data_IF_796264748944
#
_entry.id   IF_796264748944
#
_cell.length_a   1.000
_cell.length_b   1.000
_cell.length_c   1.000
_cell.angle_alpha   90.00
_cell.angle_beta   90.00
_cell.angle_gamma   90.00
#
_symmetry.space_group_name_H-M   'P 1'
#
loop_
_entity.id
_entity.type
_entity.pdbx_description
1 polymer ?
#
# COMPACT_ATOMS: atom_id res chain seq x y z
N UNK A 1 46.78 20.43 -21.59
CA UNK A 1 45.36 19.28 -20.77
C UNK A 1 46.21 18.42 -20.17
N UNK A 2 45.97 18.27 -18.69
CA UNK A 2 47.15 17.56 -17.67
C UNK A 2 46.36 16.22 -18.09
N UNK A 3 46.89 15.07 -18.23
CA UNK A 3 46.64 13.63 -17.89
C UNK A 3 45.54 13.22 -16.39
N UNK A 4 44.86 13.01 -16.46
CA UNK A 4 44.14 12.33 -15.25
C UNK A 4 45.17 11.33 -14.34
N UNK A 5 46.31 11.69 -13.09
CA UNK A 5 46.66 11.01 -12.69
C UNK A 5 45.99 9.96 -11.77
N UNK A 6 46.58 9.16 -11.17
CA UNK A 6 45.94 7.37 -10.35
C UNK A 6 45.17 8.31 -9.08
N UNK A 7 45.60 9.56 -8.51
CA UNK A 7 44.89 9.99 -7.05
C UNK A 7 43.38 10.24 -7.83
N UNK A 8 43.25 10.89 -8.77
CA UNK A 8 41.79 11.23 -9.48
C UNK A 8 40.44 10.12 -9.58
N UNK A 9 41.62 8.97 -9.90
CA UNK A 9 40.65 7.27 -9.79
C UNK A 9 39.96 7.11 -8.47
N UNK A 10 41.04 7.41 -7.30
CA UNK A 10 40.66 7.39 -5.92
C UNK A 10 39.43 7.92 -5.58
N UNK A 11 39.25 9.28 -6.00
CA UNK A 11 38.24 9.74 -5.36
C UNK A 11 36.88 9.57 -5.82
N UNK A 12 37.05 8.70 -7.03
CA UNK A 12 35.35 8.71 -7.45
C UNK A 12 34.72 7.17 -7.68
N UNK A 13 34.91 6.33 -6.93
CA UNK A 13 34.32 5.00 -6.61
C UNK A 13 34.63 4.46 -5.45
N UNK A 14 33.36 5.08 -4.13
CA UNK A 14 33.58 4.60 -2.99
C UNK A 14 32.00 4.13 -3.17
N UNK A 15 31.54 3.13 -3.27
CA UNK A 15 30.39 2.46 -2.80
C UNK A 15 30.20 2.70 -1.30
N UNK A 16 29.83 3.38 -0.74
CA UNK A 16 29.27 3.32 0.90
C UNK A 16 28.36 2.19 0.65
N UNK A 17 28.65 1.31 1.29
CA UNK A 17 27.63 -0.12 1.38
C UNK A 17 27.08 0.17 2.66
N UNK A 18 26.06 0.91 3.53
CA UNK A 18 25.31 1.37 4.87
C UNK A 18 24.29 0.01 4.69
N UNK A 19 24.14 -0.92 5.40
CA UNK A 19 23.09 -1.83 5.81
C UNK A 19 22.26 -1.02 6.70
N UNK A 20 21.00 -0.54 6.72
CA UNK A 20 19.95 -0.36 7.66
C UNK A 20 19.61 -1.50 8.36
N UNK A 21 19.28 -1.24 9.78
CA UNK A 21 18.59 -2.13 10.81
C UNK A 21 17.02 -2.90 10.17
N UNK A 22 16.70 -3.90 10.67
CA UNK A 22 15.41 -4.08 10.09
C UNK A 22 14.43 -3.09 11.00
N UNK A 23 13.51 -2.88 10.11
CA UNK A 23 12.43 -1.73 10.64
C UNK A 23 11.60 -2.63 11.79
N UNK A 24 11.19 -2.13 12.63
CA UNK A 24 10.74 -2.41 14.06
C UNK A 24 8.92 -1.48 13.74
N UNK A 25 8.11 -3.01 14.59
CA UNK A 25 6.52 -2.73 14.31
C UNK A 25 6.37 -1.03 14.55
N UNK A 26 6.89 0.14 15.80
CA UNK A 26 7.01 0.85 15.63
C UNK A 26 7.50 1.72 14.37
N UNK A 27 8.81 1.43 13.98
CA UNK A 27 9.33 2.01 13.03
C UNK A 27 8.64 2.21 11.63
N UNK A 28 7.88 1.17 11.43
CA UNK A 28 6.48 0.75 10.23
C UNK A 28 5.43 1.98 10.62
N UNK A 29 4.80 2.17 12.26
CA UNK A 29 3.69 2.85 12.39
C UNK A 29 4.24 4.49 11.41
N UNK A 30 5.09 4.86 12.42
CA UNK A 30 6.11 5.84 12.01
C UNK A 30 6.42 6.55 10.47
N UNK A 31 6.53 5.20 9.45
CA UNK A 31 6.74 5.44 8.42
C UNK A 31 5.64 5.75 7.42
N UNK A 32 4.47 4.77 7.95
CA UNK A 32 3.38 4.78 7.58
C UNK A 32 2.55 6.45 7.36
N UNK A 33 2.88 6.38 8.96
CA UNK A 33 2.09 8.12 9.46
C UNK A 33 2.87 9.24 8.01
N UNK A 34 4.16 8.98 8.23
CA UNK A 34 4.91 9.64 7.14
C UNK A 34 4.68 10.03 5.79
N UNK A 35 4.61 8.49 5.74
CA UNK A 35 4.42 8.77 3.52
C UNK A 35 3.13 8.64 3.82
N UNK A 36 1.70 9.27 4.44
CA UNK A 36 0.08 9.40 4.51
C UNK A 36 0.48 11.22 4.35
N UNK A 37 1.10 11.67 5.84
CA UNK A 37 1.14 13.14 5.70
C UNK A 37 1.72 13.34 4.59
N UNK A 38 2.94 13.01 3.63
CA UNK A 38 3.70 13.18 2.50
C UNK A 38 2.00 13.51 1.30
N UNK A 39 1.63 12.40 1.21
CA UNK A 39 0.87 12.70 0.36
C UNK A 39 -0.35 13.75 0.56
N UNK A 40 -0.50 14.15 2.17
CA UNK A 40 -0.93 15.99 2.27
C UNK A 40 -0.15 17.06 2.40
N UNK A 41 0.49 16.79 1.91
CA UNK A 41 1.37 18.30 1.56
C UNK A 41 1.08 18.73 0.19
N UNK A 42 1.06 20.13 -0.09
CA UNK A 42 0.86 21.07 -0.60
C UNK A 42 1.80 20.68 -2.16
N UNK A 43 0.99 20.10 -3.23
CA UNK A 43 1.90 20.08 -4.10
C UNK A 43 2.79 21.29 -4.76
N UNK A 44 4.15 21.45 -4.65
CA UNK A 44 4.94 22.43 -4.41
C UNK A 44 6.69 22.02 -4.31
N UNK A 45 6.93 20.66 -4.83
CA UNK A 45 7.87 20.51 -5.00
C UNK A 45 8.38 20.99 -6.66
N UNK A 46 8.67 22.29 -7.20
CA UNK A 46 9.10 22.49 -8.58
C UNK A 46 9.97 21.32 -9.33
N UNK A 47 9.08 20.84 -10.01
CA UNK A 47 10.11 20.26 -11.20
C UNK A 47 10.33 21.64 -11.88
N UNK A 48 11.94 22.00 -12.70
CA UNK A 48 12.26 22.91 -13.57
C UNK A 48 11.68 22.03 -14.85
N UNK A 49 10.76 23.38 -15.46
CA UNK A 49 10.01 23.30 -16.83
C UNK A 49 11.15 22.83 -18.08
N UNK A 50 11.17 22.35 -18.46
CA UNK A 50 11.89 21.47 -19.83
C UNK A 50 11.13 22.36 -20.71
N UNK A 51 10.73 23.33 -21.71
CA UNK A 51 10.43 23.87 -22.62
C UNK A 51 10.51 22.98 -23.88
N UNK A 52 9.46 21.69 -24.08
CA UNK A 52 9.54 21.64 -25.46
C UNK A 52 8.51 21.80 -26.58
N UNK A 53 8.52 22.43 -28.04
CA UNK A 53 7.91 22.88 -28.57
C UNK A 53 6.36 22.35 -29.17
N UNK A 54 5.90 22.94 -29.55
CA UNK A 54 3.99 22.57 -29.92
C UNK A 54 3.98 22.50 -31.29
N UNK A 55 4.14 20.80 -31.58
CA UNK A 55 3.62 20.88 -33.35
C UNK A 55 2.27 20.02 -33.19
N UNK A 56 0.99 21.32 -33.47
CA UNK A 56 0.31 21.02 -33.90
C UNK A 56 -0.33 19.96 -34.58
N UNK A 57 -1.35 18.75 -34.21
CA UNK A 57 -1.51 17.71 -34.66
C UNK A 57 -3.49 17.82 -34.46
N UNK A 58 -4.03 18.02 -35.33
CA UNK A 58 -5.64 18.32 -35.57
C UNK A 58 -6.38 16.91 -35.59
N UNK A 59 -7.21 17.08 -34.96
CA UNK A 59 -7.64 15.79 -34.83
C UNK A 59 -9.45 15.84 -34.30
N UNK A 60 -10.31 15.23 -34.77
CA UNK A 60 -11.52 15.76 -35.08
C UNK A 60 -12.80 15.52 -33.87
N UNK A 61 -13.43 16.74 -33.37
CA UNK A 61 -13.92 16.80 -32.37
C UNK A 61 -15.34 15.60 -32.67
N UNK A 62 -14.74 14.24 -31.74
CA UNK A 62 -16.13 14.00 -31.49
C UNK A 62 -17.05 14.16 -30.44
N UNK A 63 -18.04 14.65 -30.34
CA UNK A 63 -19.00 15.23 -29.30
C UNK A 63 -18.77 13.80 -28.30
N UNK A 64 -18.03 13.60 -27.15
CA UNK A 64 -18.21 12.92 -26.11
C UNK A 64 -18.67 13.32 -25.10
N UNK A 65 -20.31 13.05 -24.95
CA UNK A 65 -20.98 13.69 -23.63
C UNK A 65 -20.06 13.85 -22.42
N UNK A 66 -19.90 14.99 -21.99
CA UNK A 66 -19.20 15.18 -21.06
C UNK A 66 -19.70 14.74 -19.53
N UNK A 67 -18.98 13.10 -19.73
CA UNK A 67 -19.24 12.63 -18.11
C UNK A 67 -19.05 13.84 -17.34
N UNK A 68 -19.95 14.06 -15.79
CA UNK A 68 -19.02 14.88 -15.14
C UNK A 68 -17.53 14.18 -13.97
N UNK A 69 -16.62 14.78 -14.94
CA UNK A 69 -15.42 14.30 -13.94
C UNK A 69 -15.28 14.74 -12.76
N UNK A 70 -15.00 14.23 -12.00
CA UNK A 70 -14.34 15.18 -10.31
C UNK A 70 -13.58 15.83 -10.36
N UNK A 71 -13.69 17.02 -9.36
CA UNK A 71 -12.53 17.68 -9.74
C UNK A 71 -11.61 17.45 -8.69
N UNK A 72 -10.59 18.22 -9.25
CA UNK A 72 -9.45 18.06 -8.26
C UNK A 72 -9.46 18.51 -6.92
N UNK A 73 -10.01 19.17 -6.16
CA UNK A 73 -10.63 19.27 -4.98
C UNK A 73 -11.44 17.58 -4.33
N UNK A 74 -12.23 16.96 -5.04
CA UNK A 74 -12.70 16.38 -4.96
C UNK A 74 -11.94 14.74 -4.98
N UNK A 75 -11.13 15.09 -6.07
CA UNK A 75 -10.08 13.73 -5.77
C UNK A 75 -9.17 13.99 -4.56
N UNK A 76 -9.03 14.98 -4.26
CA UNK A 76 -8.00 15.37 -3.43
C UNK A 76 -8.57 14.97 -1.49
N UNK A 77 -10.02 15.70 -1.57
CA UNK A 77 -11.10 15.06 -0.34
C UNK A 77 -10.96 13.98 -0.49
N UNK A 78 -11.29 12.68 -1.38
CA UNK A 78 -11.30 11.56 -1.11
C UNK A 78 -9.94 10.58 -1.11
N UNK A 79 -8.85 11.17 -0.59
CA UNK A 79 -7.64 11.09 -0.12
C UNK A 79 -7.12 10.93 0.95
N UNK A 80 -8.15 11.92 1.99
CA UNK A 80 -7.78 12.02 3.07
C UNK A 80 -8.40 10.81 4.49
N UNK A 81 -7.49 10.73 4.83
CA UNK A 81 -7.81 9.43 5.95
C UNK A 81 -8.44 9.92 7.19
N UNK A 82 -9.40 9.59 7.73
CA UNK A 82 -9.89 9.88 8.62
C UNK A 82 -9.07 9.29 9.97
N UNK A 83 -9.38 9.86 11.41
CA UNK A 83 -8.29 9.27 12.53
C UNK A 83 -8.78 7.54 12.39
N UNK A 84 -9.70 7.36 12.39
CA UNK A 84 -10.40 6.09 12.34
C UNK A 84 -9.68 4.65 11.42
N UNK A 85 -9.47 5.49 10.23
CA UNK A 85 -8.83 4.79 9.04
C UNK A 85 -7.16 4.59 9.50
N UNK A 86 -6.48 5.69 10.03
CA UNK A 86 -5.16 5.29 10.69
C UNK A 86 -5.02 4.83 11.68
N UNK A 87 -5.74 4.60 12.73
CA UNK A 87 -6.18 3.29 13.56
C UNK A 87 -5.89 1.87 13.00
N UNK A 88 -6.78 1.79 12.21
CA UNK A 88 -6.68 0.61 11.37
C UNK A 88 -5.71 0.56 10.37
N UNK A 89 -4.97 1.33 9.94
CA UNK A 89 -3.81 1.35 9.03
C UNK A 89 -2.48 0.70 10.56
N UNK A 90 -2.65 1.39 11.51
CA UNK A 90 -1.91 1.09 12.78
C UNK A 90 -1.65 -0.37 12.58
N UNK A 91 -2.94 -0.95 12.97
CA UNK A 91 -2.89 -2.47 13.26
C UNK A 91 -2.49 -3.32 12.41
N UNK A 92 -2.88 -3.14 11.05
CA UNK A 92 -2.01 -3.89 9.75
C UNK A 92 -0.38 -3.67 9.37
N UNK A 93 0.08 -2.47 10.28
CA UNK A 93 1.15 -1.88 10.12
C UNK A 93 2.47 -3.21 9.69
N UNK A 94 1.67 -4.37 11.05
CA UNK A 94 3.19 -6.02 10.79
C UNK A 94 2.97 -6.45 9.89
N UNK A 95 2.09 -6.02 8.91
CA UNK A 95 2.26 -6.97 7.69
C UNK A 95 2.76 -6.53 6.61
N UNK A 96 3.20 -4.82 6.82
CA UNK A 96 3.09 -4.50 5.34
C UNK A 96 4.61 -3.97 5.70
N UNK A 97 5.35 -3.39 6.40
CA UNK A 97 6.64 -2.27 6.48
C UNK A 97 7.91 -3.52 6.93
N UNK A 98 8.01 -3.86 6.56
CA UNK A 98 9.29 -4.37 6.63
C UNK A 98 10.68 -3.44 5.55
N UNK A 99 10.07 -2.64 5.22
CA UNK A 99 10.95 -1.32 4.19
C UNK A 99 10.13 0.01 3.71
N UNK A 100 10.48 1.57 3.69
CA UNK A 100 10.05 2.11 3.29
C UNK A 100 8.74 2.19 2.44
N UNK A 101 9.82 1.47 1.57
CA UNK A 101 9.09 1.50 -0.17
C UNK A 101 7.78 0.89 0.40
N UNK A 102 7.95 -0.19 0.77
CA UNK A 102 6.51 -1.32 1.55
C UNK A 102 5.31 -0.34 1.83
N UNK A 103 5.68 0.15 2.76
CA UNK A 103 4.93 1.07 3.55
C UNK A 103 4.21 2.28 2.68
N UNK A 104 5.07 2.61 2.23
CA UNK A 104 4.44 4.10 0.95
C UNK A 104 3.79 3.50 -0.62
N UNK A 105 3.99 2.04 -0.86
CA UNK A 105 3.55 1.23 -1.91
C UNK A 105 2.15 0.73 -0.96
N UNK A 106 1.67 0.29 -0.20
CA UNK A 106 -0.04 0.26 0.65
C UNK A 106 -0.40 1.44 0.81
N UNK A 107 0.61 2.42 1.39
CA UNK A 107 -0.55 3.43 1.70
C UNK A 107 -1.20 4.37 0.24
N UNK A 108 -0.64 4.02 -1.24
CA UNK A 108 -0.39 4.51 -2.22
C UNK A 108 -1.90 3.61 -2.56
N UNK A 109 -1.78 2.47 -2.47
CA UNK A 109 -3.08 1.41 -2.94
C UNK A 109 -4.03 1.68 -2.18
N UNK A 110 -4.21 1.22 -1.32
CA UNK A 110 -4.96 1.85 -0.07
C UNK A 110 -5.57 2.68 -0.21
N UNK A 111 -5.27 4.01 -0.13
CA UNK A 111 -6.14 5.33 -0.87
C UNK A 111 -6.52 5.48 -2.22
N UNK A 112 -5.46 5.24 -3.17
CA UNK A 112 -6.75 4.96 -4.60
C UNK A 112 -7.51 3.84 -4.63
N UNK A 113 -7.30 2.88 -3.93
CA UNK A 113 -8.57 1.16 -4.06
C UNK A 113 -10.07 2.09 -3.05
N UNK A 114 -9.66 3.06 -1.85
CA UNK A 114 -10.63 3.80 -1.17
C UNK A 114 -11.38 4.94 -2.16
N UNK A 115 -10.39 5.42 -2.45
CA UNK A 115 -11.40 6.83 -3.28
C UNK A 115 -12.05 6.27 -4.73
N UNK A 116 -12.22 5.08 -4.95
CA UNK A 116 -12.59 4.53 -6.11
C UNK A 116 -14.35 4.21 -5.49
N UNK A 117 -14.47 3.37 -4.10
CA UNK A 117 -15.84 3.64 -3.29
C UNK A 117 -16.06 4.65 -2.70
N UNK A 118 -15.71 5.80 -2.61
CA UNK A 118 -16.08 7.26 -2.18
C UNK A 118 -17.66 7.75 -3.35
N UNK A 119 -17.35 6.83 -4.26
CA UNK A 119 -18.52 7.58 -5.17
C UNK A 119 -20.09 6.45 -4.41
N UNK A 120 -20.22 6.04 -3.89
CA UNK A 120 -21.60 5.87 -3.21
C UNK A 120 -21.65 4.11 -2.94
N UNK A 121 -20.35 3.46 -2.75
CA UNK A 121 -20.61 2.06 -1.71
C UNK A 121 -20.00 2.05 -1.09
N UNK A 122 -20.41 1.66 0.39
CA UNK A 122 -20.39 1.32 1.70
C UNK A 122 -19.36 0.49 1.54
N UNK A 123 -18.13 0.91 2.00
CA UNK A 123 -16.49 -0.13 1.95
C UNK A 123 -16.65 -0.22 3.47
N UNK A 124 -16.12 -1.48 4.16
CA UNK A 124 -15.73 -1.52 5.25
C UNK A 124 -14.30 -1.80 4.93
N UNK A 125 -13.59 -0.26 5.30
CA UNK A 125 -12.25 0.09 5.09
C UNK A 125 -11.30 -0.99 6.20
N UNK A 126 -11.71 -1.67 7.12
CA UNK A 126 -11.18 -2.46 7.67
C UNK A 126 -10.38 -3.56 7.36
N UNK A 127 -11.85 -4.31 5.90
CA UNK A 127 -11.64 -5.28 5.16
C UNK A 127 -10.47 -5.26 4.17
N UNK A 128 -10.53 -3.58 3.51
CA UNK A 128 -9.96 -3.12 2.85
C UNK A 128 -8.67 -3.11 2.91
N UNK A 129 -7.91 -2.58 4.76
CA UNK A 129 -6.71 -2.54 5.01
C UNK A 129 -6.42 -3.57 5.11
N UNK A 130 -6.74 -4.40 5.56
CA UNK A 130 -6.25 -6.15 5.58
C UNK A 130 -6.01 -6.70 4.36
N UNK A 131 -7.04 -6.44 3.06
CA UNK A 131 -7.07 -7.40 2.04
C UNK A 131 -5.82 -6.77 1.36
N UNK A 132 -5.53 -5.54 1.15
CA UNK A 132 -4.75 -4.53 0.84
C UNK A 132 -2.93 -4.99 1.28
N UNK A 133 -3.11 -5.24 2.44
CA UNK A 133 -1.75 -5.36 4.03
C UNK A 133 -1.18 -6.43 3.20
N UNK A 134 -2.05 -7.98 3.14
CA UNK A 134 -2.28 -9.36 2.69
C UNK A 134 -1.48 -9.26 1.59
N UNK A 135 -1.96 -8.86 0.53
CA UNK A 135 -1.79 -8.87 -0.91
C UNK A 135 -0.46 -8.04 -1.39
N UNK A 136 -0.15 -7.04 -0.55
CA UNK A 136 1.13 -6.37 -1.06
C UNK A 136 2.41 -6.41 -0.20
N UNK A 137 1.92 -7.08 1.39
CA UNK A 137 2.42 -7.39 2.76
C UNK A 137 3.56 -8.75 2.23
N UNK A 138 4.34 -9.14 3.37
CA UNK A 138 4.96 -10.14 3.72
C UNK A 138 4.02 -11.11 4.80
N UNK A 139 3.27 -11.89 4.45
CA UNK A 139 3.58 -12.82 4.60
C UNK A 139 3.51 -13.29 2.86
N UNK A 140 4.22 -13.59 1.97
CA UNK A 140 3.62 -14.45 0.81
C UNK A 140 2.52 -15.37 0.74
N UNK A 141 2.66 -16.62 1.80
CA UNK A 141 1.95 -17.47 2.09
C UNK A 141 0.15 -16.67 2.19
N UNK A 142 -0.05 -15.63 2.91
CA UNK A 142 -0.75 -15.37 3.31
C UNK A 142 -1.88 -14.92 1.54
N UNK A 143 -0.83 -14.08 1.24
CA UNK A 143 -1.08 -13.70 -0.27
C UNK A 143 -1.37 -14.03 -1.46
N UNK A 144 -0.77 -15.22 -1.12
CA UNK A 144 -1.25 -16.35 -1.90
C UNK A 144 -2.01 -17.28 -1.85
N UNK A 145 -2.60 -17.58 -0.36
CA UNK A 145 -3.64 -18.59 -0.54
C UNK A 145 -4.92 -17.66 -0.19
N UNK A 146 -5.01 -16.32 -0.42
CA UNK A 146 -5.62 -15.40 -0.66
C UNK A 146 -6.21 -15.07 -2.37
N UNK A 147 -5.11 -15.29 -3.18
CA UNK A 147 -5.68 -15.42 -4.44
C UNK A 147 -6.08 -16.72 -5.10
N UNK A 148 -5.83 -17.97 -4.45
CA UNK A 148 -6.46 -18.62 -4.60
C UNK A 148 -8.07 -19.11 -4.25
N UNK A 149 -8.73 -19.57 -4.55
CA UNK A 149 -10.56 -19.68 -4.81
C UNK A 149 -10.72 -20.33 -3.68
N UNK A 150 -11.39 -19.03 -2.86
CA UNK A 150 -12.10 -19.66 -1.37
C UNK A 150 -12.84 -20.48 -1.24
N UNK A 151 -13.02 -21.58 -0.63
CA UNK A 151 -13.86 -22.56 -0.33
C UNK A 151 -15.14 -21.66 0.30
N UNK A 152 -16.44 -22.42 0.05
CA UNK A 152 -17.38 -21.84 0.68
C UNK A 152 -17.34 -21.66 2.38
N UNK A 153 -16.74 -22.97 2.69
CA UNK A 153 -16.33 -23.16 4.46
C UNK A 153 -15.91 -21.78 4.99
N UNK A 154 -15.09 -21.19 4.22
CA UNK A 154 -14.17 -20.20 4.59
C UNK A 154 -14.68 -18.69 4.92
N UNK A 155 -16.07 -18.84 4.04
CA UNK A 155 -16.84 -17.21 4.56
C UNK A 155 -16.88 -16.68 5.91
N UNK A 156 -17.22 -17.96 6.48
CA UNK A 156 -17.84 -17.56 8.21
C UNK A 156 -16.51 -17.68 8.90
N UNK A 157 -15.45 -17.80 8.43
CA UNK A 157 -14.59 -17.86 9.81
C UNK A 157 -13.93 -16.52 9.92
N UNK A 158 -13.51 -15.77 11.05
CA UNK A 158 -13.11 -14.71 11.87
C UNK A 158 -11.37 -14.62 10.36
N UNK A 159 -10.97 -13.76 10.42
CA UNK A 159 -10.05 -13.21 10.37
C UNK A 159 -8.86 -14.12 10.93
N UNK A 160 -9.19 -13.83 12.03
CA UNK A 160 -7.71 -14.22 12.94
C UNK A 160 -7.54 -16.32 12.63
N UNK A 161 -8.71 -16.76 12.81
CA UNK A 161 -8.67 -17.80 12.63
C UNK A 161 -8.15 -18.10 11.25
N UNK A 162 -8.89 -17.51 10.27
CA UNK A 162 -8.31 -18.03 8.90
C UNK A 162 -6.56 -17.60 8.68
N UNK A 163 -6.21 -16.78 9.45
CA UNK A 163 -5.16 -16.51 9.12
C UNK A 163 -3.78 -17.57 9.93
N UNK A 164 -4.02 -17.89 11.45
CA UNK A 164 -4.09 -18.98 11.77
C UNK A 164 -3.46 -19.89 11.34
N UNK A 165 -4.55 -20.63 10.31
CA UNK A 165 -4.49 -22.10 9.49
C UNK A 165 -3.50 -21.50 8.68
N UNK A 166 -3.81 -20.20 8.07
CA UNK A 166 -2.94 -19.85 6.57
C UNK A 166 -1.70 -20.18 7.40
N UNK A 167 -1.06 -19.78 8.27
CA UNK A 167 0.58 -19.30 8.67
C UNK A 167 0.74 -20.93 9.36
N UNK A 168 0.23 -21.76 9.46
CA UNK A 168 0.52 -23.30 9.91
C UNK A 168 1.59 -23.74 8.05
N UNK A 169 0.86 -23.30 6.97
CA UNK A 169 1.84 -24.11 5.98
C UNK A 169 3.35 -22.94 5.84
N UNK A 170 3.90 -21.90 6.98
CA UNK A 170 4.55 -21.43 6.39
C UNK A 170 6.09 -21.90 6.59
N UNK A 171 7.07 -21.75 6.04
CA UNK A 171 8.57 -22.28 6.19
C UNK A 171 9.23 -21.01 6.38
N UNK A 172 9.03 -20.22 6.62
CA UNK A 172 9.49 -18.90 7.08
C UNK A 172 9.41 -18.40 8.52
N UNK A 173 9.87 -18.58 9.46
CA UNK A 173 9.81 -18.11 10.83
C UNK A 173 10.05 -16.44 11.14
N UNK A 174 10.08 -15.40 10.39
CA UNK A 174 9.84 -14.23 10.19
C UNK A 174 8.54 -13.86 9.35
N UNK A 175 8.09 -14.74 9.01
CA UNK A 175 6.48 -14.64 8.42
C UNK A 175 5.84 -14.84 9.64
N UNK A 176 5.93 -15.98 9.91
CA UNK A 176 5.44 -16.85 11.22
C UNK A 176 5.53 -15.46 12.39
N UNK A 177 6.35 -14.65 13.23
CA UNK A 177 6.60 -13.73 14.09
C UNK A 177 5.91 -13.16 13.61
N UNK A 178 5.81 -12.09 12.52
CA UNK A 178 4.80 -11.11 11.95
C UNK A 178 3.54 -10.59 11.81
N UNK A 179 3.28 -12.36 11.63
CA UNK A 179 1.86 -12.96 11.75
C UNK A 179 1.30 -12.98 13.07
N UNK A 180 1.89 -13.44 13.75
CA UNK A 180 1.76 -13.87 15.32
C UNK A 180 1.50 -12.30 15.68
N UNK A 181 2.31 -11.37 15.27
CA UNK A 181 2.59 -10.08 15.98
C UNK A 181 1.43 -9.44 15.69
N UNK A 182 0.83 -9.55 14.20
CA UNK A 182 -0.20 -8.51 13.64
C UNK A 182 -1.64 -9.43 14.68
N UNK A 183 -1.75 -10.65 14.71
CA UNK A 183 -3.02 -11.27 15.47
C UNK A 183 -3.10 -10.95 16.69
N UNK A 184 -2.07 -10.60 17.25
CA UNK A 184 -1.53 -10.21 18.74
C UNK A 184 -2.21 -8.71 18.65
N UNK A 185 -1.82 -8.12 18.11
CA UNK A 185 -2.07 -6.64 18.08
C UNK A 185 -3.55 -6.18 17.14
N UNK A 186 -4.17 -7.16 16.25
CA UNK A 186 -5.03 -7.09 15.38
C UNK A 186 -6.53 -5.95 16.22
N UNK A 187 -6.73 -6.77 17.74
CA UNK A 187 -7.75 -6.03 18.10
C UNK A 187 -8.78 -6.56 16.86
N UNK A 188 -9.70 -5.31 16.80
CA UNK A 188 -11.07 -5.32 15.78
C UNK A 188 -10.65 -6.17 14.95
N UNK A 189 -9.62 -6.31 14.14
CA UNK A 189 -9.75 -6.31 12.87
C UNK A 189 -9.58 -8.44 13.33
N UNK A 190 -9.31 -9.38 14.14
CA UNK A 190 -9.81 -10.14 14.44
C UNK A 190 -10.83 -11.05 14.32
N UNK A 191 -11.82 -10.24 14.04
CA UNK A 191 -12.95 -11.03 14.64
C UNK A 191 -13.49 -10.01 13.08
N UNK A 192 -12.89 -9.82 12.14
CA UNK A 192 -13.54 -9.54 11.22
C UNK A 192 -13.81 -11.00 10.15
N UNK A 193 -15.01 -10.46 8.97
CA UNK A 193 -15.57 -11.94 8.86
C UNK A 193 -14.71 -12.10 7.35
N UNK A 194 -14.14 -13.10 7.12
CA UNK A 194 -13.87 -13.68 5.58
C UNK A 194 -14.54 -13.33 4.73
N UNK A 195 -15.55 -13.51 4.41
CA UNK A 195 -16.67 -12.64 3.63
C UNK A 195 -16.39 -11.61 3.24
N UNK A 196 -16.12 -10.17 4.26
CA UNK A 196 -15.83 -9.37 3.90
C UNK A 196 -14.35 -8.68 3.07
N UNK A 197 -13.26 -9.54 3.34
CA UNK A 197 -12.06 -9.56 2.94
C UNK A 197 -12.07 -10.03 1.31
N UNK A 198 -12.82 -11.32 0.69
CA UNK A 198 -13.42 -11.77 -0.14
C UNK A 198 -14.22 -10.79 -0.92
N UNK A 199 -15.24 -10.32 -0.39
CA UNK A 199 -15.97 -9.45 -1.41
C UNK A 199 -15.64 -8.44 -2.17
N UNK A 200 -13.99 -7.96 -0.95
CA UNK A 200 -13.47 -6.27 -1.68
C UNK A 200 -12.34 -6.75 -2.64
N UNK A 201 -11.76 -7.89 -2.55
CA UNK A 201 -10.66 -8.74 -3.12
C UNK A 201 -10.46 -8.37 -4.58
N UNK A 202 -11.44 -8.46 -5.46
CA UNK A 202 -11.50 -7.93 -6.98
C UNK A 202 -10.74 -6.84 -6.93
N UNK A 203 -11.22 -5.71 -6.65
CA UNK A 203 -10.68 -4.26 -6.04
C UNK A 203 -9.79 -4.13 -5.95
N UNK A 204 -9.49 -4.49 -5.32
CA UNK A 204 -7.50 -4.61 -4.57
C UNK A 204 -6.87 -5.37 -5.48
N UNK A 205 -7.28 -6.58 -6.65
CA UNK A 205 -6.19 -7.22 -7.50
C UNK A 205 -6.26 -6.52 -8.22
N UNK A 206 -7.00 -5.15 -8.91
CA UNK A 206 -6.48 -4.64 -9.87
C UNK A 206 -5.38 -3.67 -9.77
N UNK A 207 -4.59 -3.64 -8.75
CA UNK A 207 -3.56 -2.64 -8.00
C UNK A 207 -2.80 -3.15 -7.72
N UNK A 208 -2.43 -4.72 -7.62
CA UNK A 208 -1.14 -5.29 -6.89
C UNK A 208 -0.63 -5.97 -7.73
#
# INVERSE_FOLDING_TARGET
MDAPTTANYLEKIFQLSYTLPPITPDGCKALLHAAMAANHGPAASSQPEATDDETEADLPEKDAEAADLPTTEQLSEALILSADELATLDLVAPLVAITPRRAKRFGNVYTVVRARFSDGQAVDTAALAVTAAILLGAPKTLGEKLRKPTPASTLGLSLKDWVTDAVVDSTDPAEVERVETFIRNADRLSDLEMKAVIDILPSVLLYV
#
